data_IF_358325596233
#
_entry.id   IF_358325596233
#
_cell.length_a   1.000
_cell.length_b   1.000
_cell.length_c   1.000
_cell.angle_alpha   90.00
_cell.angle_beta   90.00
_cell.angle_gamma   90.00
#
_symmetry.space_group_name_H-M   'P 1'
#
loop_
_entity.id
_entity.type
_entity.pdbx_description
1 polymer ?
#
# COMPACT_ATOMS: atom_id res chain seq x y z
N UNK A 1 -10.90 -7.86 -2.67
CA UNK A 1 -11.36 -8.25 -4.32
C UNK A 1 -11.73 -6.91 -4.86
N UNK A 2 -11.23 -7.07 -5.62
CA UNK A 2 -11.90 -5.75 -6.82
C UNK A 2 -12.16 -6.07 -8.15
N UNK A 3 -13.00 -4.89 -9.41
CA UNK A 3 -13.82 -5.75 -10.30
C UNK A 3 -12.70 -4.92 -11.60
N UNK A 4 -12.99 -5.83 -12.83
CA UNK A 4 -12.25 -4.97 -13.80
C UNK A 4 -13.42 -4.41 -14.55
N UNK A 5 -13.44 -3.58 -15.74
CA UNK A 5 -14.72 -2.79 -16.37
C UNK A 5 -15.30 -3.82 -17.13
N UNK A 6 -14.74 -5.26 -18.12
CA UNK A 6 -15.56 -6.33 -18.76
C UNK A 6 -16.02 -7.25 -17.27
N UNK A 7 -16.37 -6.95 -16.09
CA UNK A 7 -16.62 -7.66 -15.38
C UNK A 7 -16.14 -8.62 -14.48
N UNK A 8 -15.10 -8.66 -14.78
CA UNK A 8 -13.85 -9.57 -14.35
C UNK A 8 -13.28 -9.11 -12.42
N UNK A 9 -13.27 -10.28 -11.95
CA UNK A 9 -12.91 -10.27 -10.29
C UNK A 9 -11.54 -10.69 -10.44
N UNK A 10 -11.69 -9.66 -9.33
CA UNK A 10 -9.93 -9.66 -8.75
C UNK A 10 -9.98 -10.80 -7.77
N UNK A 11 -9.34 -11.25 -7.34
CA UNK A 11 -8.79 -12.15 -5.89
C UNK A 11 -8.03 -12.34 -5.17
N UNK A 12 -7.84 -12.14 -3.97
CA UNK A 12 -6.21 -12.84 -3.39
C UNK A 12 -6.47 -14.08 -2.92
N UNK A 13 -6.14 -15.04 -2.76
CA UNK A 13 -6.20 -16.83 -2.07
C UNK A 13 -4.88 -16.67 -1.17
N UNK A 14 -4.99 -17.27 -0.04
CA UNK A 14 -3.59 -17.39 0.86
C UNK A 14 -3.76 -18.33 1.50
N UNK A 15 -2.67 -19.59 2.26
CA UNK A 15 -3.14 -20.29 3.01
C UNK A 15 -3.16 -19.51 4.62
N UNK A 16 -3.89 -20.21 5.36
CA UNK A 16 -4.02 -19.24 6.76
C UNK A 16 -2.83 -19.46 7.14
N UNK A 17 -1.57 -19.41 8.22
CA UNK A 17 -0.60 -19.10 8.06
C UNK A 17 -0.99 -20.41 9.68
N UNK A 18 -0.13 -21.41 9.94
CA UNK A 18 -0.20 -21.89 11.11
C UNK A 18 -0.34 -20.97 12.72
N UNK A 19 -0.99 -21.19 13.54
CA UNK A 19 -0.87 -20.53 14.64
C UNK A 19 0.46 -20.02 15.39
N UNK A 20 1.49 -20.32 14.71
CA UNK A 20 2.72 -20.31 15.62
C UNK A 20 3.51 -18.96 15.72
N UNK A 21 3.75 -18.73 17.20
CA UNK A 21 4.08 -17.53 17.63
C UNK A 21 5.58 -17.28 16.37
N UNK A 22 5.66 -16.17 15.88
CA UNK A 22 6.76 -15.37 15.52
C UNK A 22 6.18 -14.43 13.91
N UNK A 23 7.25 -13.74 13.67
CA UNK A 23 6.98 -13.58 12.31
C UNK A 23 6.54 -14.46 11.28
N UNK A 24 5.51 -14.19 10.30
CA UNK A 24 5.38 -15.22 9.08
C UNK A 24 4.45 -13.92 8.14
N UNK A 25 4.91 -14.31 6.77
CA UNK A 25 4.25 -14.01 5.57
C UNK A 25 4.06 -14.95 4.58
N UNK A 26 3.12 -14.77 4.59
CA UNK A 26 2.08 -15.89 3.89
C UNK A 26 2.45 -16.01 2.19
N UNK A 27 2.02 -16.62 1.48
CA UNK A 27 2.31 -16.75 -0.44
C UNK A 27 0.82 -16.42 -0.69
N UNK A 28 1.00 -15.42 -1.37
CA UNK A 28 -0.37 -14.89 -1.77
C UNK A 28 -0.36 -15.31 -2.88
N UNK A 29 -1.49 -16.28 -3.86
CA UNK A 29 -2.18 -16.23 -4.84
C UNK A 29 -2.88 -14.83 -5.48
N UNK A 30 -2.53 -14.37 -6.71
CA UNK A 30 -3.53 -13.57 -7.25
C UNK A 30 -4.00 -13.81 -8.18
N UNK A 31 -5.29 -14.04 -8.72
CA UNK A 31 -6.07 -14.64 -9.75
C UNK A 31 -7.39 -13.68 -10.08
N UNK A 32 -7.98 -14.05 -11.56
CA UNK A 32 -8.96 -13.18 -11.65
C UNK A 32 -10.03 -14.45 -12.56
N UNK A 33 -11.66 -14.19 -12.02
CA UNK A 33 -11.90 -14.87 -12.09
C UNK A 33 -13.17 -13.95 -13.36
N UNK A 34 -13.67 -15.01 -14.54
CA UNK A 34 -14.14 -14.71 -15.70
C UNK A 34 -15.94 -14.46 -14.99
N UNK A 35 -16.28 -13.17 -15.94
CA UNK A 35 -17.62 -12.81 -15.50
C UNK A 35 -18.68 -14.48 -15.48
N UNK A 36 -18.48 -14.96 -16.15
CA UNK A 36 -18.97 -16.33 -16.46
C UNK A 36 -18.61 -17.16 -14.76
N UNK A 37 -17.67 -16.94 -14.13
CA UNK A 37 -17.35 -17.75 -13.51
C UNK A 37 -17.17 -18.75 -13.86
N UNK A 38 -16.59 -19.80 -14.81
CA UNK A 38 -15.81 -20.74 -14.77
C UNK A 38 -14.69 -20.51 -14.98
N UNK A 39 -14.14 -21.29 -14.10
CA UNK A 39 -12.40 -21.32 -13.74
C UNK A 39 -11.86 -20.07 -13.37
N UNK A 40 -10.24 -20.01 -12.84
CA UNK A 40 -10.05 -19.15 -12.79
C UNK A 40 -8.51 -18.65 -13.29
N UNK A 41 -7.88 -17.61 -13.67
CA UNK A 41 -6.70 -17.52 -13.72
C UNK A 41 -5.74 -17.18 -13.06
N UNK A 42 -4.69 -17.22 -12.71
CA UNK A 42 -3.74 -17.67 -11.78
C UNK A 42 -2.80 -16.28 -12.38
N UNK A 43 -2.59 -15.08 -11.85
CA UNK A 43 -1.74 -14.01 -12.50
C UNK A 43 -0.29 -14.26 -11.44
N UNK A 44 -0.06 -15.19 -10.73
CA UNK A 44 1.12 -15.69 -10.43
C UNK A 44 0.66 -15.57 -8.54
N UNK A 45 2.14 -15.97 -8.18
CA UNK A 45 1.91 -15.97 -6.59
C UNK A 45 3.17 -15.46 -6.05
N UNK A 46 2.79 -13.94 -4.91
CA UNK A 46 3.26 -13.43 -4.01
C UNK A 46 3.64 -13.33 -2.48
N UNK A 47 4.44 -12.88 -1.65
CA UNK A 47 5.35 -12.64 -1.00
C UNK A 47 3.52 -11.32 -0.29
N UNK A 48 3.31 -12.19 0.97
CA UNK A 48 1.61 -11.54 0.91
C UNK A 48 2.40 -10.35 1.91
N UNK A 49 1.34 -9.98 2.64
CA UNK A 49 1.36 -9.29 3.80
C UNK A 49 1.73 -9.75 5.60
N UNK A 50 3.24 -9.04 6.22
CA UNK A 50 3.70 -9.84 7.05
C UNK A 50 3.03 -9.80 8.34
N UNK A 51 2.91 -10.57 9.02
CA UNK A 51 2.17 -10.62 10.00
C UNK A 51 3.29 -11.65 11.37
N UNK A 52 2.75 -10.56 12.67
CA UNK A 52 3.16 -11.21 13.73
C UNK A 52 2.23 -11.45 14.58
N UNK A 53 2.54 -13.33 14.87
CA UNK A 53 1.70 -13.56 15.91
C UNK A 53 2.01 -13.55 17.54
N UNK A 54 1.53 -13.55 18.30
CA UNK A 54 2.12 -13.52 19.65
C UNK A 54 0.80 -13.83 20.65
N UNK A 55 1.57 -14.07 21.82
CA UNK A 55 0.26 -14.43 22.81
C UNK A 55 0.36 -13.36 23.46
N UNK A 56 -0.83 -13.04 23.50
CA UNK A 56 -1.08 -11.77 24.79
C UNK A 56 -2.58 -12.22 25.73
N UNK A 57 -2.37 -12.32 26.44
CA UNK A 57 -3.85 -12.65 27.40
C UNK A 57 -4.50 -13.99 27.54
N UNK A 58 -3.53 -14.97 27.20
CA UNK A 58 -3.85 -16.44 26.61
C UNK A 58 -4.89 -16.63 25.26
N UNK A 59 -4.70 -15.43 24.58
CA UNK A 59 -5.03 -15.06 23.15
C UNK A 59 -3.89 -14.57 22.40
N UNK A 60 -4.09 -15.62 20.93
CA UNK A 60 -3.43 -15.55 19.96
C UNK A 60 -3.43 -14.05 19.72
N UNK A 61 -2.68 -13.18 19.48
CA UNK A 61 -3.04 -11.69 18.88
C UNK A 61 -1.95 -11.74 17.96
N UNK A 62 -2.96 -10.39 16.02
CA UNK A 62 -1.95 -10.71 15.10
C UNK A 62 -1.94 -9.31 14.95
N UNK A 63 -0.90 -8.64 15.01
CA UNK A 63 -0.06 -7.42 14.28
C UNK A 63 0.42 -7.72 12.75
N UNK A 64 0.77 -6.53 12.48
CA UNK A 64 1.45 -5.95 11.38
C UNK A 64 2.56 -5.07 12.15
N UNK A 65 4.21 -5.64 11.80
CA UNK A 65 5.23 -4.79 12.52
C UNK A 65 5.39 -3.53 11.07
N UNK A 66 5.99 -2.38 12.52
CA UNK A 66 5.81 -0.77 11.82
C UNK A 66 6.46 -0.72 10.56
N UNK A 67 7.30 -1.59 10.03
CA UNK A 67 8.13 -1.66 8.41
C UNK A 67 7.86 -2.77 7.72
N UNK A 68 6.69 -3.37 8.22
CA UNK A 68 6.13 -4.84 7.58
C UNK A 68 5.65 -4.95 5.77
N UNK A 69 6.57 -5.89 5.36
CA UNK A 69 6.13 -6.24 4.22
C UNK A 69 5.01 -6.42 4.09
N UNK A 70 4.31 -5.81 2.23
CA UNK A 70 2.91 -5.96 2.09
C UNK A 70 2.99 -6.21 0.51
N UNK A 71 1.79 -7.18 0.10
CA UNK A 71 1.49 -6.75 -1.21
C UNK A 71 0.50 -5.88 -1.27
N UNK A 72 0.74 -5.08 -2.41
CA UNK A 72 -0.35 -4.07 -2.90
C UNK A 72 -1.14 -5.16 -4.53
N UNK A 73 -2.24 -4.59 -4.57
CA UNK A 73 -3.24 -5.16 -5.55
C UNK A 73 -3.89 -4.34 -5.78
N UNK A 74 -3.95 -3.48 -7.05
CA UNK A 74 -4.86 -2.09 -7.61
C UNK A 74 -5.13 -2.58 -8.80
N UNK A 75 -6.79 -3.02 -9.07
CA UNK A 75 -7.52 -3.70 -10.25
C UNK A 75 -7.74 -2.02 -10.83
N UNK A 76 -7.81 -1.98 -12.13
CA UNK A 76 -7.97 -1.24 -13.15
C UNK A 76 -9.20 -1.49 -14.29
N UNK A 77 -9.45 -0.60 -15.27
CA UNK A 77 -10.15 -1.36 -16.04
C UNK A 77 -9.96 -2.60 -17.03
N UNK A 78 -8.84 -2.22 -17.36
CA UNK A 78 -8.27 -3.42 -18.04
C UNK A 78 -6.80 -4.18 -17.72
N UNK A 79 -7.26 -4.40 -16.46
CA UNK A 79 -6.00 -4.99 -15.77
C UNK A 79 -5.71 -5.20 -14.17
N UNK A 80 -4.53 -5.45 -13.86
CA UNK A 80 -4.66 -5.33 -12.57
C UNK A 80 -2.58 -5.09 -12.30
N UNK A 81 -2.41 -4.21 -11.24
CA UNK A 81 -1.20 -3.72 -11.05
C UNK A 81 -1.12 -4.49 -9.52
N UNK A 82 0.01 -4.74 -9.46
CA UNK A 82 1.18 -5.81 -8.75
C UNK A 82 2.33 -5.39 -8.03
N UNK A 83 2.40 -4.97 -6.58
CA UNK A 83 4.06 -4.64 -6.02
C UNK A 83 3.70 -5.40 -4.81
N UNK A 84 4.89 -5.94 -4.83
CA UNK A 84 5.17 -6.20 -3.20
C UNK A 84 6.72 -5.09 -2.74
N UNK A 85 6.09 -4.66 -1.70
CA UNK A 85 6.49 -2.86 -1.20
C UNK A 85 8.35 -3.33 -0.70
N UNK A 86 8.87 -4.96 -1.11
CA UNK A 86 10.17 -5.00 -0.80
C UNK A 86 11.04 -4.52 -1.84
N UNK A 87 10.62 -3.95 -3.07
CA UNK A 87 11.46 -3.06 -4.29
C UNK A 87 10.28 -2.59 -4.63
N UNK A 88 10.74 -1.32 -5.17
CA UNK A 88 10.24 -0.20 -6.43
C UNK A 88 10.28 -1.12 -7.52
N UNK A 89 8.99 -1.98 -7.43
CA UNK A 89 8.88 -2.58 -8.77
C UNK A 89 7.27 -2.35 -8.82
N UNK A 90 6.95 -2.62 -9.91
CA UNK A 90 5.34 -1.97 -10.56
C UNK A 90 4.87 -3.74 -11.53
N UNK A 91 3.94 -4.23 -11.16
CA UNK A 91 4.08 -4.87 -12.47
C UNK A 91 2.75 -4.89 -12.97
N UNK A 92 2.42 -5.17 -14.30
CA UNK A 92 1.00 -4.80 -14.78
C UNK A 92 0.47 -6.06 -15.37
N UNK A 93 -0.60 -7.02 -14.91
CA UNK A 93 -1.17 -8.05 -15.99
C UNK A 93 -2.65 -7.68 -16.23
N UNK A 94 -2.84 -8.29 -17.45
CA UNK A 94 -4.15 -7.95 -18.12
C UNK A 94 -4.65 -9.40 -17.16
N UNK A 95 -6.20 -9.24 -17.54
CA UNK A 95 -7.40 -10.11 -16.82
C UNK A 95 -6.94 -11.59 -16.94
N UNK A 96 -6.08 -12.22 -17.96
CA UNK A 96 -5.66 -13.21 -18.53
C UNK A 96 -4.61 -14.04 -18.15
N UNK A 97 -3.68 -12.67 -17.33
CA UNK A 97 -2.53 -13.08 -16.45
C UNK A 97 -1.52 -12.85 -17.43
N UNK A 98 -1.72 -12.11 -18.63
CA UNK A 98 -0.51 -11.75 -19.34
C UNK A 98 0.13 -10.31 -18.63
N UNK A 99 1.31 -10.46 -18.54
CA UNK A 99 2.86 -9.47 -17.89
C UNK A 99 2.79 -8.48 -19.05
N UNK A 100 1.97 -7.00 -19.34
CA UNK A 100 2.26 -5.90 -20.23
C UNK A 100 2.95 -4.90 -19.90
N UNK A 101 3.04 -4.86 -18.81
CA UNK A 101 4.20 -3.74 -18.03
C UNK A 101 4.96 -4.06 -16.69
N UNK A 102 6.01 -3.40 -16.53
CA UNK A 102 6.63 -3.36 -15.61
C UNK A 102 7.20 -2.25 -15.39
N UNK A 103 7.47 -1.74 -14.05
CA UNK A 103 7.59 0.20 -13.61
C UNK A 103 8.99 -0.35 -12.62
N UNK A 104 9.95 0.15 -12.93
CA UNK A 104 11.07 0.19 -11.38
C UNK A 104 11.75 1.63 -11.00
N UNK A 105 11.63 1.67 -10.12
CA UNK A 105 12.56 2.75 -9.67
C UNK A 105 14.44 1.78 -9.12
N UNK A 106 15.25 3.08 -9.08
CA UNK A 106 16.43 2.85 -8.18
C UNK A 106 16.26 3.30 -7.21
N UNK A 107 15.54 3.82 -6.88
CA UNK A 107 15.25 4.20 -4.85
C UNK A 107 15.63 3.33 -4.13
N UNK A 108 16.97 3.50 -3.51
CA UNK A 108 16.65 2.16 -2.43
C UNK A 108 15.96 2.51 -1.04
N UNK A 109 15.11 1.51 -0.62
CA UNK A 109 14.95 1.54 1.14
C UNK A 109 15.63 1.99 1.80
N UNK A 110 15.22 3.41 2.77
CA UNK A 110 15.96 4.09 3.43
C UNK A 110 16.12 2.97 5.17
N UNK A 111 17.15 3.11 5.19
CA UNK A 111 17.48 2.10 6.42
C UNK A 111 16.48 2.19 7.46
N UNK A 112 15.87 1.21 8.49
CA UNK A 112 15.34 1.81 9.63
C UNK A 112 16.61 2.18 10.56
N UNK A 113 16.01 3.65 11.30
CA UNK A 113 17.23 3.86 12.33
C UNK A 113 16.20 4.08 13.60
N UNK A 114 16.74 3.62 14.81
CA UNK A 114 16.13 3.47 16.16
C UNK A 114 15.14 4.88 16.30
N UNK A 115 15.27 6.03 16.24
CA UNK A 115 14.35 7.67 15.63
C UNK A 115 13.64 7.11 14.90
N UNK A 116 13.75 6.49 13.95
CA UNK A 116 12.36 6.34 13.21
C UNK A 116 11.49 4.89 14.28
N UNK A 117 11.65 4.72 14.18
CA UNK A 117 11.19 3.41 15.39
C UNK A 117 10.26 4.52 16.43
N UNK A 118 11.37 5.22 16.99
CA UNK A 118 10.61 5.67 18.21
C UNK A 118 9.65 6.59 17.63
N UNK A 119 9.72 7.70 16.34
CA UNK A 119 8.94 8.39 16.33
C UNK A 119 7.45 8.31 15.69
N UNK A 120 7.76 6.57 15.00
CA UNK A 120 6.29 5.48 14.94
C UNK A 120 6.00 5.17 16.17
N UNK A 121 6.95 5.05 17.02
CA UNK A 121 5.79 4.32 18.58
C UNK A 121 5.13 5.57 19.04
N UNK A 122 5.56 6.76 19.20
CA UNK A 122 5.10 7.75 19.38
C UNK A 122 4.14 8.06 18.88
N UNK A 123 3.74 8.11 17.73
CA UNK A 123 2.66 8.28 16.94
C UNK A 123 1.37 7.67 17.00
N UNK A 124 1.97 6.35 17.06
CA UNK A 124 0.91 5.12 16.94
C UNK A 124 0.60 5.27 18.55
N UNK A 125 0.77 5.47 19.55
CA UNK A 125 0.57 5.67 20.92
C UNK A 125 0.34 6.82 21.39
N UNK A 126 0.16 7.84 20.81
CA UNK A 126 0.21 9.41 20.85
C UNK A 126 -1.51 9.45 22.19
N UNK A 127 -2.53 9.08 21.58
CA UNK A 127 -3.72 9.12 22.14
C UNK A 127 -3.85 8.13 23.47
N UNK A 128 -2.74 6.74 23.54
CA UNK A 128 -2.89 6.03 24.46
C UNK A 128 -3.14 6.60 25.94
N UNK A 129 -3.78 5.89 26.78
CA UNK A 129 -3.91 5.92 28.57
C UNK A 129 -2.34 6.06 28.75
N UNK A 130 -1.38 6.28 29.63
CA UNK A 130 -0.08 6.15 29.85
C UNK A 130 -0.41 5.51 31.31
N UNK A 131 -0.71 4.32 30.63
CA UNK A 131 -0.73 3.13 31.53
C UNK A 131 0.66 2.03 31.78
N UNK A 132 1.07 1.17 33.01
CA UNK A 132 2.31 0.54 33.11
C UNK A 132 2.46 -0.43 31.76
N UNK A 133 1.26 -0.79 31.23
CA UNK A 133 0.83 -1.70 30.07
C UNK A 133 1.22 -1.03 28.75
N UNK A 134 1.25 0.09 28.84
CA UNK A 134 1.80 0.71 27.18
C UNK A 134 3.31 0.62 26.90
N UNK A 135 3.93 0.33 28.12
CA UNK A 135 5.46 0.14 27.86
C UNK A 135 6.01 -0.86 27.70
N UNK A 136 5.20 -2.21 28.19
CA UNK A 136 5.58 -3.53 27.54
C UNK A 136 4.80 -3.47 26.25
N UNK A 137 3.77 -2.68 25.90
CA UNK A 137 3.30 -2.78 24.28
C UNK A 137 4.48 -1.95 23.48
N UNK A 138 5.15 -1.44 24.34
CA UNK A 138 5.80 -0.46 23.03
C UNK A 138 7.32 -1.42 22.90
N UNK A 139 7.32 -1.97 24.26
CA UNK A 139 8.58 -3.11 23.84
C UNK A 139 8.46 -3.92 23.12
N UNK A 140 7.37 -4.68 22.97
CA UNK A 140 6.90 -5.90 22.02
C UNK A 140 7.24 -5.70 20.69
N UNK A 141 6.71 -4.18 20.33
CA UNK A 141 6.53 -3.63 18.74
C UNK A 141 8.46 -3.43 18.62
N UNK A 142 8.96 -2.82 19.62
CA UNK A 142 10.72 -2.73 19.17
C UNK A 142 11.05 -4.12 18.59
N UNK A 143 10.81 -5.22 19.63
CA UNK A 143 11.30 -7.02 18.92
C UNK A 143 10.60 -7.18 18.17
N UNK A 144 9.26 -7.32 17.69
CA UNK A 144 9.27 -7.59 16.61
C UNK A 144 9.71 -6.61 15.28
N UNK A 145 10.13 -5.03 15.62
CA UNK A 145 10.62 -4.85 14.50
C UNK A 145 11.75 -5.42 13.98
N UNK A 146 12.11 -6.09 12.94
CA UNK A 146 13.06 -6.74 13.04
C UNK A 146 13.52 -6.12 11.78
N UNK A 147 13.05 -5.43 10.60
CA UNK A 147 13.60 -4.73 9.60
C UNK A 147 14.47 -3.69 9.14
N UNK A 148 16.12 -4.10 9.00
CA UNK A 148 16.66 -3.37 8.64
C UNK A 148 16.31 -2.06 7.80
N UNK A 149 15.25 -2.23 6.93
CA UNK A 149 15.28 -1.33 6.00
C UNK A 149 13.18 -0.74 6.24
N UNK A 150 12.94 0.23 5.61
CA UNK A 150 11.45 0.28 4.97
C UNK A 150 11.10 0.25 3.98
N UNK A 151 9.66 0.19 3.74
CA UNK A 151 8.64 -0.59 2.64
C UNK A 151 9.23 0.42 1.70
N UNK A 152 9.62 -0.07 0.14
CA UNK A 152 9.92 1.04 -0.80
C UNK A 152 8.80 1.71 -1.32
N UNK A 153 7.64 1.44 -1.03
CA UNK A 153 6.25 2.28 -1.06
C UNK A 153 5.42 1.89 -0.28
N UNK A 154 4.14 2.80 -0.23
CA UNK A 154 3.38 2.57 1.00
C UNK A 154 2.44 2.38 0.15
N UNK A 155 1.43 2.16 -0.51
CA UNK A 155 0.07 2.01 -0.94
C UNK A 155 0.11 2.28 -2.91
N UNK A 156 -0.68 1.97 -3.15
CA UNK A 156 -1.12 1.77 -4.63
C UNK A 156 -2.35 1.87 -4.64
N UNK A 157 -2.74 2.82 -5.88
CA UNK A 157 -4.11 2.88 -6.36
C UNK A 157 -3.93 2.93 -7.92
N UNK A 158 -5.26 2.24 -8.04
CA UNK A 158 -5.70 2.10 -9.72
C UNK A 158 -6.34 3.28 -9.89
N UNK A 159 -6.58 3.49 -11.14
CA UNK A 159 -6.89 4.69 -11.89
C UNK A 159 -7.66 4.24 -13.06
N UNK A 160 -8.87 5.11 -13.20
CA UNK A 160 -9.57 4.96 -14.11
C UNK A 160 -9.55 4.76 -15.74
N UNK A 161 -7.77 4.98 -15.96
CA UNK A 161 -7.73 4.96 -17.50
C UNK A 161 -7.20 3.76 -17.42
N UNK A 162 -6.54 2.91 -16.71
CA UNK A 162 -5.80 1.79 -16.55
C UNK A 162 -4.10 1.85 -15.91
N UNK A 163 -4.14 3.03 -15.47
CA UNK A 163 -2.86 3.76 -14.63
C UNK A 163 -2.72 3.11 -13.33
N UNK A 164 -1.99 3.66 -12.96
CA UNK A 164 -1.61 3.56 -11.49
C UNK A 164 -0.64 4.57 -10.95
N UNK A 165 -1.24 5.14 -9.33
CA UNK A 165 -0.92 6.22 -8.10
C UNK A 165 -0.62 5.82 -7.48
N UNK A 166 1.03 5.79 -7.01
CA UNK A 166 2.12 5.37 -5.71
C UNK A 166 2.15 6.39 -4.90
N UNK A 167 1.84 6.01 -3.52
CA UNK A 167 1.51 6.86 -2.29
C UNK A 167 3.74 6.07 -1.98
N UNK A 168 4.14 7.33 -1.77
CA UNK A 168 5.76 7.38 -0.66
C UNK A 168 5.17 6.39 0.80
N UNK A 169 6.19 5.34 1.04
CA UNK A 169 5.91 4.79 2.45
C UNK A 169 6.27 5.77 3.43
N UNK A 170 5.19 6.13 4.49
CA UNK A 170 5.66 7.19 5.31
C UNK A 170 4.50 6.37 6.68
N UNK A 171 5.45 6.90 7.84
CA UNK A 171 5.14 6.25 9.35
C UNK A 171 3.84 7.10 9.70
N UNK A 172 2.94 6.31 10.39
CA UNK A 172 1.74 6.89 11.26
C UNK A 172 0.66 7.48 10.10
N UNK A 173 0.32 8.16 10.97
CA UNK A 173 -1.21 8.92 10.46
C UNK A 173 -0.77 9.90 9.08
N UNK A 174 0.36 9.91 8.60
CA UNK A 174 0.82 11.02 7.82
C UNK A 174 0.38 10.25 6.36
N UNK A 175 -0.11 11.33 5.48
CA UNK A 175 -0.41 10.71 4.32
C UNK A 175 0.81 11.41 3.55
N UNK A 176 0.73 10.07 2.36
CA UNK A 176 2.16 10.40 1.47
C UNK A 176 1.98 12.19 0.39
N UNK A 177 2.57 13.12 0.68
CA UNK A 177 2.44 14.05 0.08
C UNK A 177 3.09 13.98 -1.37
N UNK A 178 4.05 13.69 -2.20
CA UNK A 178 4.08 13.32 -2.79
C UNK A 178 3.46 11.94 -3.71
N UNK A 179 3.42 11.43 -4.73
CA UNK A 179 2.85 10.41 -5.29
C UNK A 179 3.18 10.69 -6.91
N UNK A 180 3.79 9.08 -6.95
CA UNK A 180 4.26 8.74 -8.10
C UNK A 180 3.06 8.57 -9.48
N UNK A 181 2.81 8.82 -10.20
CA UNK A 181 1.65 8.11 -11.13
C UNK A 181 1.94 7.62 -12.38
N UNK A 182 1.66 6.31 -12.77
CA UNK A 182 2.32 5.66 -13.79
C UNK A 182 0.76 5.59 -14.64
N UNK A 183 0.87 6.50 -15.92
CA UNK A 183 -0.34 6.72 -16.92
C UNK A 183 -0.37 4.94 -18.23
N UNK A 184 -1.64 4.65 -18.55
CA UNK A 184 -1.72 3.34 -19.07
C UNK A 184 -0.28 3.19 -20.76
N UNK A 185 0.56 3.99 -20.34
CA UNK A 185 1.74 4.26 -21.64
C UNK A 185 2.96 4.04 -21.07
N UNK A 186 2.74 4.18 -19.42
CA UNK A 186 4.31 3.49 -18.80
C UNK A 186 4.99 5.16 -18.40
N UNK A 187 3.85 6.40 -18.94
CA UNK A 187 4.56 7.97 -18.65
C UNK A 187 4.47 7.89 -16.96
N UNK A 188 5.23 8.14 -16.32
CA UNK A 188 5.54 8.54 -14.79
C UNK A 188 5.77 9.67 -14.82
N UNK A 189 5.10 10.48 -13.35
CA UNK A 189 4.69 11.87 -12.96
C UNK A 189 4.65 11.58 -12.01
N UNK A 190 5.44 12.84 -11.18
CA UNK A 190 4.61 13.18 -9.98
C UNK A 190 4.22 14.04 -9.11
N UNK A 191 3.23 13.47 -8.92
CA UNK A 191 2.22 14.75 -8.09
C UNK A 191 2.23 14.88 -6.56
N UNK A 192 2.09 16.47 -6.14
CA UNK A 192 2.24 16.74 -4.69
C UNK A 192 0.83 17.18 -4.89
N UNK A 193 0.57 16.68 -3.13
CA UNK A 193 -0.85 16.39 -2.55
C UNK A 193 -0.50 18.09 -1.18
N UNK A 194 -2.11 18.46 -0.99
CA UNK A 194 -1.68 19.30 0.49
C UNK A 194 -2.21 18.09 1.98
N UNK A 195 -1.00 19.06 2.68
CA UNK A 195 -0.47 17.92 3.38
C UNK A 195 -1.96 17.76 3.94
N UNK A 196 -1.81 16.01 5.05
CA UNK A 196 -3.54 15.87 5.52
C UNK A 196 -4.34 15.74 4.49
N UNK A 197 -3.96 15.12 3.78
CA UNK A 197 -4.85 14.60 2.39
C UNK A 197 -4.79 12.84 2.00
N UNK A 198 -6.28 12.76 2.91
CA UNK A 198 -6.30 11.24 2.50
C UNK A 198 -6.65 10.74 1.43
N UNK A 199 -6.43 10.11 0.35
CA UNK A 199 -6.29 10.27 -1.16
C UNK A 199 -7.73 8.49 -1.12
N UNK A 200 -8.48 8.63 -1.44
CA UNK A 200 -9.51 7.93 -1.70
C UNK A 200 -9.93 7.20 -3.05
N UNK A 201 -9.80 8.23 -3.99
CA UNK A 201 -9.59 7.88 -5.30
C UNK A 201 -9.03 8.75 -6.30
N UNK A 202 -8.04 8.00 -7.39
CA UNK A 202 -7.54 8.87 -8.29
C UNK A 202 -8.22 8.62 -9.80
N UNK A 203 -8.51 10.02 -10.29
CA UNK A 203 -8.51 10.08 -11.86
C UNK A 203 -7.41 10.56 -13.27
N UNK A 204 -7.43 10.45 -13.97
CA UNK A 204 -6.97 10.98 -14.80
C UNK A 204 -6.36 12.21 -14.76
N UNK A 205 -7.41 13.30 -14.02
CA UNK A 205 -7.42 14.56 -14.04
C UNK A 205 -7.48 15.40 -12.63
N UNK A 206 -7.81 14.22 -11.64
CA UNK A 206 -8.77 14.84 -10.34
C UNK A 206 -7.69 13.62 -9.33
N UNK A 207 -7.71 14.07 -8.07
CA UNK A 207 -7.57 13.04 -7.28
C UNK A 207 -9.00 14.31 -5.81
N UNK A 208 -9.35 12.66 -5.33
CA UNK A 208 -10.45 12.86 -4.63
C UNK A 208 -9.77 12.07 -2.91
N UNK A 209 -10.45 12.76 -2.01
CA UNK A 209 -9.78 12.18 -0.79
C UNK A 209 -10.66 13.19 0.37
N UNK A 210 -10.07 12.69 1.40
CA UNK A 210 -10.21 13.60 2.97
C UNK A 210 -9.50 14.04 3.55
N UNK A 211 -10.05 14.83 4.00
CA UNK A 211 -9.00 16.21 5.06
C UNK A 211 -9.74 16.39 6.22
N UNK A 212 -9.03 16.50 7.38
CA UNK A 212 -9.45 16.86 8.55
C UNK A 212 -9.07 18.34 9.28
N UNK A 213 -10.05 18.68 9.31
CA UNK A 213 -9.47 20.28 9.94
C UNK A 213 -9.10 20.49 11.17
N UNK A 214 -8.89 21.67 11.86
CA UNK A 214 -8.54 21.62 13.15
C UNK A 214 -9.43 21.32 14.45
N UNK A 215 -10.59 21.11 13.80
CA UNK A 215 -11.85 21.02 14.89
C UNK A 215 -12.04 19.26 14.73
N UNK A 216 -10.98 17.88 13.95
CA UNK A 216 -11.67 16.72 13.45
C UNK A 216 -12.60 16.90 12.59
N UNK A 217 -13.13 18.05 12.06
CA UNK A 217 -14.18 17.19 11.32
C UNK A 217 -14.16 16.82 9.45
N UNK A 218 -14.02 15.62 9.30
CA UNK A 218 -13.82 15.37 7.98
C UNK A 218 -14.69 15.89 6.58
N UNK A 219 -14.04 16.34 5.63
CA UNK A 219 -14.56 17.18 4.57
C UNK A 219 -14.45 15.81 3.32
N UNK A 220 -15.35 15.92 2.46
CA UNK A 220 -14.32 15.26 1.32
C UNK A 220 -13.86 16.87 0.17
N UNK A 221 -12.76 16.63 -0.85
CA UNK A 221 -12.66 17.36 -1.13
C UNK A 221 -11.51 16.51 -2.63
N UNK A 222 -12.63 17.01 -3.64
CA UNK A 222 -11.66 17.01 -5.08
C UNK A 222 -10.81 17.98 -5.59
N UNK A 223 -9.62 17.84 -6.04
CA UNK A 223 -8.88 18.67 -6.56
C UNK A 223 -8.23 18.46 -7.78
N UNK A 224 -8.33 18.96 -8.79
CA UNK A 224 -8.19 18.96 -9.85
C UNK A 224 -6.42 18.73 -10.44
N UNK A 225 -5.91 18.07 -10.96
CA UNK A 225 -4.67 17.52 -11.36
C UNK A 225 -3.94 18.58 -12.30
N UNK A 226 -3.17 19.79 -11.60
CA UNK A 226 -2.76 20.59 -12.85
C UNK A 226 -1.09 20.12 -13.11
N UNK A 227 -1.02 19.93 -14.85
CA UNK A 227 0.43 19.90 -15.17
C UNK A 227 1.28 21.02 -15.00
N UNK A 228 2.18 20.73 -14.61
CA UNK A 228 3.25 21.60 -14.84
C UNK A 228 3.60 21.94 -16.60
N UNK A 229 2.97 22.54 -17.85
CA UNK A 229 3.48 22.19 -18.96
C UNK A 229 5.00 22.79 -19.10
N UNK A 230 5.41 21.48 -19.57
CA UNK A 230 6.79 22.01 -19.95
C UNK A 230 7.34 23.11 -20.90
N UNK A 231 8.01 23.74 -19.89
CA UNK A 231 7.74 25.65 -20.66
C UNK A 231 8.42 25.02 -21.70
N UNK A 232 8.66 24.74 -23.01
CA UNK A 232 8.35 24.64 -24.35
C UNK A 232 9.51 25.84 -25.12
N UNK A 233 10.74 25.60 -23.74
CA UNK A 233 11.97 26.64 -24.41
C UNK A 233 12.69 26.02 -26.02
N UNK A 234 12.20 27.52 -26.56
CA UNK A 234 12.45 27.62 -27.81
C UNK A 234 13.96 27.10 -28.65
#
# INVERSE_FOLDING_TARGET
MGLLADGWVVAASFAQPAPVKGTVRPSVEVLTIPPAGVGVHLLGTWPGEELVLFEGDGLLQVTQPPFGRRLHIAPTPDGVWIADNDQWELRRFSAEGELSMVVRSSASPAAVTDQLLEEFLAERYRYAVQDPTLEDLKQDQREITRHTTTPSLGMILGMMDGGVSVGEFKLGEAFPRAWITVDPNGIVTTIELPSGFDVKQWGSDWVMGVVRDALDREAIHRYRILGTDPEVQF
#
